data_IF_796422891660
#
_entry.id   IF_796422891660
#
_cell.length_a   1.000
_cell.length_b   1.000
_cell.length_c   1.000
_cell.angle_alpha   90.00
_cell.angle_beta   90.00
_cell.angle_gamma   90.00
#
_symmetry.space_group_name_H-M   'P 1'
#
loop_
_entity.id
_entity.type
_entity.pdbx_description
1 polymer ?
#
# COMPACT_ATOMS: atom_id res chain seq x y z
N UNK A 1 2.36 4.01 -35.00
CA UNK A 1 0.62 4.56 -35.98
C UNK A 1 -0.25 5.17 -34.66
N UNK A 2 -0.89 4.47 -33.68
CA UNK A 2 -1.40 5.50 -32.43
C UNK A 2 -1.21 6.74 -32.73
N UNK A 3 0.04 7.17 -32.07
CA UNK A 3 -0.04 8.49 -31.52
C UNK A 3 -0.12 9.56 -33.35
N UNK A 4 -0.11 9.36 -34.69
CA UNK A 4 -0.36 10.25 -35.51
C UNK A 4 -2.28 10.14 -35.35
N UNK A 5 -2.92 9.44 -34.53
CA UNK A 5 -4.81 9.35 -34.45
C UNK A 5 -4.47 10.47 -33.66
N UNK A 6 -5.86 11.41 -34.29
CA UNK A 6 -6.76 12.51 -34.02
C UNK A 6 -6.92 11.91 -32.07
N UNK A 7 -6.85 12.93 -31.64
CA UNK A 7 -6.89 12.70 -30.48
C UNK A 7 -8.21 12.25 -29.96
N UNK A 8 -9.52 12.96 -30.61
CA UNK A 8 -10.70 12.29 -30.06
C UNK A 8 -10.55 10.83 -30.53
N UNK A 9 -10.34 10.41 -31.40
CA UNK A 9 -10.45 9.10 -32.08
C UNK A 9 -10.19 8.40 -30.92
N UNK A 10 -8.77 8.83 -30.18
CA UNK A 10 -8.17 7.94 -29.22
C UNK A 10 -9.01 7.92 -27.76
N UNK A 11 -9.50 9.25 -27.66
CA UNK A 11 -10.39 9.29 -26.39
C UNK A 11 -11.78 8.39 -26.55
N UNK A 12 -12.03 8.41 -27.84
CA UNK A 12 -13.22 7.61 -27.87
C UNK A 12 -12.42 5.87 -27.51
N UNK A 13 -12.40 5.37 -28.26
CA UNK A 13 -11.41 4.38 -28.53
C UNK A 13 -11.03 3.45 -26.72
N UNK A 14 -10.06 4.93 -26.39
CA UNK A 14 -10.02 4.43 -24.77
C UNK A 14 -11.32 4.23 -24.02
N UNK A 15 -12.29 4.90 -24.04
CA UNK A 15 -13.77 5.17 -23.63
C UNK A 15 -14.63 3.61 -23.40
N UNK A 16 -14.42 3.31 -25.03
CA UNK A 16 -15.14 2.02 -25.35
C UNK A 16 -14.46 0.74 -24.80
N UNK A 17 -13.07 0.83 -24.50
CA UNK A 17 -12.11 0.04 -24.56
C UNK A 17 -12.20 -0.54 -23.01
N UNK A 18 -12.19 0.72 -22.56
CA UNK A 18 -12.02 0.65 -21.11
C UNK A 18 -13.76 0.60 -19.87
N UNK A 19 -14.75 1.45 -21.00
CA UNK A 19 -15.69 1.35 -20.20
C UNK A 19 -16.01 2.90 -19.92
N UNK A 20 -15.02 3.60 -19.60
CA UNK A 20 -14.84 4.99 -18.81
C UNK A 20 -15.68 6.23 -19.91
N UNK A 21 -16.46 6.28 -19.17
CA UNK A 21 -17.26 7.49 -20.15
C UNK A 21 -16.06 9.11 -20.11
N UNK A 22 -15.31 9.28 -18.84
CA UNK A 22 -14.37 10.14 -18.39
C UNK A 22 -13.34 10.31 -19.65
N UNK A 23 -12.96 9.40 -20.30
CA UNK A 23 -12.13 9.90 -21.07
C UNK A 23 -12.63 11.07 -22.36
N UNK A 24 -13.70 10.82 -22.82
CA UNK A 24 -14.86 11.44 -23.54
C UNK A 24 -15.23 13.42 -22.83
N UNK A 25 -15.18 13.25 -21.35
CA UNK A 25 -15.16 14.38 -20.75
C UNK A 25 -13.88 15.16 -20.63
N UNK A 26 -14.34 16.12 -20.89
CA UNK A 26 -12.33 16.86 -21.17
C UNK A 26 -12.43 17.49 -19.91
N UNK A 27 -12.78 17.30 -18.62
CA UNK A 27 -12.25 17.02 -17.16
C UNK A 27 -10.68 17.28 -16.82
N UNK A 28 -10.02 15.94 -17.70
CA UNK A 28 -8.83 15.89 -17.25
C UNK A 28 -7.77 16.10 -18.73
N UNK A 29 -6.94 16.72 -18.86
CA UNK A 29 -6.14 17.08 -19.63
C UNK A 29 -4.89 15.81 -19.57
N UNK A 30 -5.22 15.23 -20.79
CA UNK A 30 -4.59 13.72 -20.90
C UNK A 30 -3.48 14.19 -21.95
N UNK A 31 -2.37 13.63 -22.50
CA UNK A 31 -1.97 13.89 -23.73
C UNK A 31 -1.92 12.30 -24.04
N UNK A 32 -2.18 12.55 -25.64
CA UNK A 32 -2.07 11.33 -26.86
C UNK A 32 -1.40 10.55 -26.32
N UNK A 33 -0.13 10.11 -26.03
CA UNK A 33 0.61 9.61 -25.22
C UNK A 33 0.31 8.52 -24.18
N UNK A 34 -0.37 9.38 -23.54
CA UNK A 34 -0.61 8.60 -21.91
C UNK A 34 -2.39 7.87 -22.49
N UNK A 35 -2.98 8.61 -23.52
CA UNK A 35 -3.91 7.89 -24.29
C UNK A 35 -3.81 6.47 -24.74
N UNK A 36 -2.68 6.26 -25.69
CA UNK A 36 -2.19 5.50 -26.19
C UNK A 36 -1.90 4.10 -25.62
N UNK A 37 -0.99 4.89 -24.59
CA UNK A 37 -0.17 3.75 -23.32
C UNK A 37 -1.48 2.90 -22.75
N UNK A 38 -2.41 3.73 -21.96
CA UNK A 38 -3.71 2.95 -21.65
C UNK A 38 -4.65 2.34 -22.75
N UNK A 39 -4.85 2.84 -24.05
CA UNK A 39 -5.10 1.60 -25.28
C UNK A 39 -4.25 0.52 -25.00
N UNK A 40 -2.97 0.81 -24.71
CA UNK A 40 -2.16 -0.99 -25.07
C UNK A 40 -2.31 -1.29 -23.72
N UNK A 41 -2.63 -0.66 -22.66
CA UNK A 41 -2.49 -1.89 -21.71
C UNK A 41 -1.44 -1.41 -20.45
N UNK A 42 -0.34 -0.59 -21.19
CA UNK A 42 1.08 -0.25 -20.77
C UNK A 42 0.98 1.00 -19.72
N UNK A 43 -0.31 1.36 -18.97
CA UNK A 43 -0.73 2.25 -17.89
C UNK A 43 -2.05 2.11 -18.31
N UNK A 44 -2.19 2.34 -16.15
CA UNK A 44 -3.04 2.48 -15.73
C UNK A 44 -4.53 3.18 -16.01
N UNK A 45 -5.71 2.70 -16.89
CA UNK A 45 -6.96 3.58 -16.58
C UNK A 45 -7.57 4.08 -15.70
N UNK A 46 -7.13 3.91 -14.45
CA UNK A 46 -7.84 4.76 -13.10
C UNK A 46 -6.57 6.02 -13.50
N UNK A 47 -7.41 7.15 -13.50
CA UNK A 47 -6.81 8.91 -14.10
C UNK A 47 -5.99 9.47 -12.82
N UNK A 48 -6.73 8.58 -11.37
CA UNK A 48 -5.80 9.41 -10.39
C UNK A 48 -4.34 8.37 -10.20
N UNK A 49 -4.52 7.13 -10.67
CA UNK A 49 -3.17 6.22 -10.29
C UNK A 49 -2.19 5.95 -11.54
N UNK A 50 -2.44 6.39 -12.55
CA UNK A 50 -1.70 6.31 -13.89
C UNK A 50 -0.17 5.89 -13.81
N UNK A 51 -0.36 4.18 -13.08
CA UNK A 51 0.83 3.71 -12.65
C UNK A 51 1.06 3.33 -14.20
N UNK A 52 2.45 3.03 -14.53
CA UNK A 52 2.74 2.07 -15.53
C UNK A 52 2.38 -0.04 -15.11
N UNK A 53 1.84 -0.05 -16.19
CA UNK A 53 1.91 -1.73 -16.35
C UNK A 53 2.65 -2.23 -16.59
N UNK A 54 3.24 -3.69 -15.83
CA UNK A 54 2.79 -3.96 -14.45
C UNK A 54 3.51 -3.06 -13.77
N UNK A 55 2.77 -3.08 -12.37
CA UNK A 55 3.34 -2.09 -11.48
C UNK A 55 4.18 -2.99 -11.21
N UNK A 56 5.88 -2.65 -10.51
CA UNK A 56 6.62 -2.72 -9.20
C UNK A 56 6.76 -4.79 -9.91
N UNK A 57 6.95 -4.49 -11.29
CA UNK A 57 7.51 -5.90 -11.89
C UNK A 57 6.95 -7.19 -11.17
N UNK A 58 5.76 -7.36 -10.60
CA UNK A 58 4.81 -8.38 -10.28
C UNK A 58 4.94 -9.55 -11.15
N UNK A 59 5.45 -10.94 -10.75
CA UNK A 59 5.37 -11.90 -11.52
C UNK A 59 4.30 -12.77 -11.13
N UNK A 60 3.03 -12.49 -10.34
CA UNK A 60 2.12 -13.36 -10.00
C UNK A 60 1.60 -13.69 -10.97
N UNK A 61 0.95 -14.88 -10.96
CA UNK A 61 0.20 -15.09 -12.24
C UNK A 61 -1.26 -14.20 -12.74
N UNK A 62 -1.44 -13.55 -11.85
CA UNK A 62 -2.72 -12.87 -12.18
C UNK A 62 -2.00 -11.37 -13.04
N UNK A 63 -1.20 -10.17 -12.80
CA UNK A 63 -0.28 -9.85 -12.96
C UNK A 63 0.11 -9.56 -14.25
N UNK A 64 1.03 -11.24 -14.32
CA UNK A 64 1.89 -11.33 -15.52
C UNK A 64 0.60 -11.77 -16.94
N UNK A 65 -0.61 -12.31 -16.90
CA UNK A 65 -1.90 -12.90 -17.50
C UNK A 65 -2.46 -11.55 -17.95
N UNK A 66 -2.70 -10.86 -16.87
CA UNK A 66 -3.59 -9.55 -16.97
C UNK A 66 -3.11 -8.52 -17.32
N UNK A 67 -2.89 -7.91 -18.61
CA UNK A 67 -1.94 -6.87 -19.07
C UNK A 67 -2.69 -5.37 -18.29
N UNK A 68 -4.30 -5.29 -18.20
CA UNK A 68 -5.02 -4.64 -18.25
C UNK A 68 -4.96 -4.19 -16.90
N UNK A 69 -4.69 -4.88 -15.88
CA UNK A 69 -4.56 -5.09 -14.29
C UNK A 69 -3.47 -4.23 -13.57
N UNK A 70 -4.02 -3.51 -12.99
CA UNK A 70 -3.37 -2.50 -11.66
C UNK A 70 -3.13 -2.49 -10.52
N UNK A 71 -2.38 -3.89 -9.82
CA UNK A 71 -2.11 -4.12 -8.95
C UNK A 71 -2.33 -3.06 -7.53
N UNK A 72 -2.18 -1.48 -7.59
CA UNK A 72 -1.86 -0.10 -6.92
C UNK A 72 -3.67 -0.21 -6.59
N UNK A 73 -4.66 -0.18 -7.66
CA UNK A 73 -5.84 0.68 -7.40
C UNK A 73 -7.26 -0.47 -7.90
N UNK A 74 -6.81 -1.76 -8.40
CA UNK A 74 -7.73 -2.50 -8.95
C UNK A 74 -8.45 -3.26 -7.92
N UNK A 75 -9.04 -3.94 -7.65
CA UNK A 75 -9.54 -5.07 -7.10
C UNK A 75 -9.04 -6.24 -7.80
N UNK A 76 -9.11 -7.28 -7.25
CA UNK A 76 -7.90 -8.42 -7.71
C UNK A 76 -9.15 -9.34 -8.32
N UNK A 77 -10.39 -9.23 -7.71
CA UNK A 77 -11.76 -10.13 -7.94
C UNK A 77 -12.32 -9.52 -9.33
N UNK A 78 -12.89 -8.49 -8.93
CA UNK A 78 -13.93 -7.76 -9.91
C UNK A 78 -13.08 -6.37 -10.95
N UNK A 79 -11.70 -6.15 -11.05
CA UNK A 79 -10.72 -5.34 -11.57
C UNK A 79 -11.42 -3.93 -11.93
N UNK A 80 -12.65 -3.58 -10.73
CA UNK A 80 -12.81 -2.15 -10.99
C UNK A 80 -11.78 -1.42 -9.77
N UNK A 81 -12.16 -0.31 -9.94
CA UNK A 81 -11.30 0.43 -8.93
C UNK A 81 -12.11 1.74 -8.55
N UNK A 82 -11.71 2.60 -7.13
CA UNK A 82 -12.28 3.59 -6.68
C UNK A 82 -10.99 4.21 -6.12
N UNK A 83 -11.48 5.35 -5.77
CA UNK A 83 -11.01 6.37 -4.86
C UNK A 83 -10.73 6.04 -3.82
N UNK A 84 -11.27 5.03 -3.00
CA UNK A 84 -11.36 4.92 -1.64
C UNK A 84 -10.30 5.01 -0.98
N UNK A 85 -9.60 5.43 0.43
CA UNK A 85 -8.72 5.22 1.00
C UNK A 85 -9.10 5.66 2.37
N UNK A 86 -8.22 4.88 3.40
CA UNK A 86 -8.31 5.27 4.87
C UNK A 86 -9.49 4.63 5.36
N UNK A 87 -9.73 3.05 4.45
CA UNK A 87 -11.10 2.51 4.97
C UNK A 87 -10.86 1.09 5.00
N UNK A 88 -11.61 0.26 5.12
CA UNK A 88 -12.50 -1.11 5.83
C UNK A 88 -12.58 -2.01 4.25
N UNK A 89 -13.33 -0.60 3.83
CA UNK A 89 -13.81 -1.23 2.31
C UNK A 89 -12.66 -2.00 1.22
N UNK A 90 -11.82 -1.92 1.70
CA UNK A 90 -10.60 -2.83 0.66
C UNK A 90 -9.42 -3.61 1.98
N UNK A 91 -9.66 -4.88 1.18
CA UNK A 91 -8.81 -5.78 2.06
C UNK A 91 -7.56 -6.30 1.30
N UNK A 92 -6.15 -6.23 1.95
CA UNK A 92 -4.74 -6.14 1.37
C UNK A 92 -4.25 -7.36 1.99
N UNK A 93 -3.81 -8.29 1.09
CA UNK A 93 -2.63 -9.57 1.69
C UNK A 93 -1.38 -8.69 1.94
N UNK A 94 -1.01 -8.83 3.35
CA UNK A 94 0.01 -8.66 4.03
C UNK A 94 1.41 -9.25 3.48
N UNK A 95 1.36 -10.17 2.40
CA UNK A 95 2.40 -10.72 1.70
C UNK A 95 2.76 -10.25 0.32
N UNK A 96 1.65 -10.06 -0.25
CA UNK A 96 1.82 -9.79 -1.85
C UNK A 96 1.59 -8.30 -2.21
N UNK A 97 0.79 -7.79 -1.08
CA UNK A 97 0.29 -6.77 -1.02
C UNK A 97 -1.01 -6.34 -2.17
N UNK A 98 -1.70 -7.73 -3.03
CA UNK A 98 -2.51 -7.46 -3.99
C UNK A 98 -4.00 -6.71 -2.54
N UNK A 99 -5.04 -6.14 -3.53
CA UNK A 99 -6.12 -5.72 -2.75
C UNK A 99 -7.10 -6.07 -3.44
N UNK A 100 -8.48 -6.18 -2.57
CA UNK A 100 -9.64 -6.80 -3.11
C UNK A 100 -10.81 -5.79 -2.22
N UNK A 101 -11.74 -5.20 -3.02
CA UNK A 101 -13.10 -4.63 -2.46
C UNK A 101 -13.18 -5.76 -1.13
N UNK A 102 -13.81 -5.59 0.06
CA UNK A 102 -14.24 -6.37 1.18
C UNK A 102 -15.28 -7.16 0.66
N UNK A 103 -16.75 -6.05 -0.16
CA UNK A 103 -17.39 -7.09 -0.62
C UNK A 103 -17.26 -7.86 -1.61
N UNK A 104 -16.61 -7.89 -2.81
CA UNK A 104 -15.88 -8.79 -3.64
C UNK A 104 -15.22 -9.98 -2.95
N UNK A 105 -14.28 -9.76 -1.63
CA UNK A 105 -14.17 -10.94 -0.54
C UNK A 105 -14.94 -11.68 0.32
N UNK A 106 -15.98 -10.87 0.54
CA UNK A 106 -17.12 -11.40 1.15
C UNK A 106 -18.30 -12.31 0.20
N UNK A 107 -18.52 -11.47 -1.12
CA UNK A 107 -19.42 -12.52 -1.79
C UNK A 107 -18.61 -14.08 -2.51
N UNK A 108 -17.51 -13.44 -2.65
CA UNK A 108 -16.67 -15.18 -3.30
C UNK A 108 -16.03 -15.77 -2.08
N UNK A 109 -16.13 -15.48 -1.17
CA UNK A 109 -15.81 -16.30 -0.06
C UNK A 109 -14.41 -16.20 0.09
N UNK A 110 -13.80 -15.32 -0.50
CA UNK A 110 -12.52 -14.50 0.30
C UNK A 110 -12.08 -14.54 1.61
N UNK A 111 -13.07 -13.70 2.23
CA UNK A 111 -13.06 -13.54 3.15
C UNK A 111 -13.74 -14.82 4.42
N UNK A 112 -13.38 -15.50 5.13
CA UNK A 112 -13.41 -16.51 6.00
C UNK A 112 -13.02 -17.15 6.98
N UNK A 113 -13.51 -18.07 7.85
CA UNK A 113 -12.93 -18.58 9.31
C UNK A 113 -11.93 -19.26 8.63
N UNK A 114 -10.68 -19.24 9.11
CA UNK A 114 -9.48 -19.94 8.82
C UNK A 114 -8.66 -20.79 9.89
N UNK A 115 -7.83 -21.39 10.04
CA UNK A 115 -6.64 -21.73 10.98
C UNK A 115 -5.80 -20.56 11.86
N UNK A 116 -6.06 -20.18 13.13
CA UNK A 116 -5.32 -18.99 13.24
C UNK A 116 -3.59 -19.21 13.39
N UNK A 117 -2.71 -18.38 12.32
CA UNK A 117 -1.28 -18.87 12.59
C UNK A 117 -0.64 -18.72 14.00
N UNK A 118 -1.46 -17.91 14.94
CA UNK A 118 -1.15 -17.20 16.11
C UNK A 118 -1.54 -18.01 17.58
N UNK A 119 -2.51 -18.77 17.27
CA UNK A 119 -4.07 -19.30 18.57
C UNK A 119 -3.09 -20.41 19.07
N UNK A 120 -3.95 -20.88 19.98
CA UNK A 120 -3.74 -22.15 20.04
C UNK A 120 -4.40 -23.29 19.50
N UNK A 121 -3.58 -24.54 19.23
CA UNK A 121 -3.91 -25.63 18.20
C UNK A 121 -5.51 -26.16 18.66
N UNK A 122 -5.97 -25.55 17.28
CA UNK A 122 -7.25 -25.60 17.01
C UNK A 122 -8.16 -24.29 16.36
N UNK A 123 -7.85 -23.26 17.37
CA UNK A 123 -8.50 -21.76 17.01
C UNK A 123 -8.69 -21.29 15.62
N UNK A 124 -9.70 -21.31 15.55
CA UNK A 124 -10.04 -20.50 14.38
C UNK A 124 -10.40 -18.75 14.27
N UNK A 125 -10.10 -17.95 13.08
CA UNK A 125 -9.98 -16.67 13.05
C UNK A 125 -10.32 -15.97 11.38
N UNK A 126 -11.15 -14.68 11.84
CA UNK A 126 -11.38 -14.42 10.10
C UNK A 126 -10.34 -13.93 9.57
N UNK A 127 -10.14 -14.70 8.45
CA UNK A 127 -8.85 -14.05 7.35
C UNK A 127 -9.52 -13.71 6.13
N UNK A 128 -8.70 -13.51 5.20
CA UNK A 128 -8.46 -12.84 3.76
C UNK A 128 -7.28 -13.53 3.04
N UNK A 129 -8.09 -14.46 2.58
CA UNK A 129 -7.61 -15.52 1.55
C UNK A 129 -7.13 -14.73 0.10
N UNK A 130 -6.05 -14.85 -0.32
CA UNK A 130 -5.45 -13.75 -1.42
C UNK A 130 -5.51 -14.54 -2.84
N UNK A 131 -6.63 -14.16 -3.38
CA UNK A 131 -6.50 -14.76 -5.04
C UNK A 131 -5.31 -15.01 -5.44
N UNK A 132 -3.95 -14.03 -5.39
CA UNK A 132 -2.89 -13.94 -6.27
C UNK A 132 -1.96 -14.61 -5.03
N UNK A 133 -1.87 -15.02 -4.35
CA UNK A 133 -0.90 -16.02 -3.23
C UNK A 133 -1.50 -17.48 -2.81
N UNK A 134 -2.54 -16.88 -2.64
CA UNK A 134 -3.27 -18.09 -1.50
C UNK A 134 -3.29 -17.95 0.18
N UNK A 135 -2.39 -17.06 0.21
CA UNK A 135 -1.79 -16.71 1.74
C UNK A 135 -2.90 -15.93 2.47
N UNK A 136 -3.33 -16.45 3.34
CA UNK A 136 -4.20 -16.30 4.44
C UNK A 136 -3.68 -15.47 5.27
N UNK A 137 -3.97 -13.56 5.35
CA UNK A 137 -4.26 -12.62 6.03
C UNK A 137 -5.07 -12.21 7.27
N UNK A 138 -4.85 -12.12 8.56
CA UNK A 138 -5.40 -12.11 9.61
C UNK A 138 -6.01 -10.61 9.65
N UNK A 139 -7.82 -11.03 9.57
CA UNK A 139 -8.53 -9.26 9.31
C UNK A 139 -8.97 -8.56 10.72
N UNK A 140 -8.47 -9.27 11.57
CA UNK A 140 -8.40 -8.17 13.10
C UNK A 140 -7.40 -7.33 12.83
N UNK A 141 -6.61 -7.99 13.11
CA UNK A 141 -5.05 -6.62 12.81
C UNK A 141 -5.85 -5.24 11.59
N UNK A 142 -5.31 -5.96 10.54
CA UNK A 142 -6.07 -5.05 9.86
C UNK A 142 -6.79 -4.00 10.02
N UNK A 143 -8.35 -4.23 10.60
CA UNK A 143 -9.09 -3.68 10.68
C UNK A 143 -9.01 -2.64 12.09
N UNK A 144 -7.99 -3.41 12.99
CA UNK A 144 -7.63 -2.85 14.43
C UNK A 144 -6.83 -1.32 13.72
N UNK A 145 -5.72 -1.82 12.56
CA UNK A 145 -4.99 -1.05 12.03
C UNK A 145 -5.26 0.69 11.50
N UNK A 146 -6.49 -0.09 10.83
CA UNK A 146 -7.49 0.95 10.04
C UNK A 146 -8.16 1.85 11.03
N UNK A 147 -8.64 1.84 12.19
CA UNK A 147 -9.05 2.03 13.16
C UNK A 147 -8.33 2.91 14.19
N UNK A 148 -7.19 2.33 14.38
CA UNK A 148 -6.56 2.86 14.78
C UNK A 148 -5.97 4.57 14.42
N UNK A 149 -5.42 4.51 12.78
CA UNK A 149 -4.73 5.40 12.12
C UNK A 149 -5.54 6.69 11.58
N UNK A 150 -6.82 5.85 11.18
CA UNK A 150 -7.63 7.30 10.84
C UNK A 150 -9.15 7.50 11.56
N UNK A 151 -9.75 6.82 12.50
CA UNK A 151 -10.44 7.32 13.72
C UNK A 151 -10.29 8.48 13.83
N UNK A 152 -9.89 9.24 13.92
CA UNK A 152 -9.64 10.86 14.35
C UNK A 152 -10.08 11.81 13.30
N UNK A 153 -10.12 11.28 12.02
CA UNK A 153 -10.20 11.86 10.45
C UNK A 153 -11.57 11.64 9.79
N UNK A 154 -12.11 10.39 10.46
CA UNK A 154 -13.50 10.16 10.25
C UNK A 154 -14.47 10.99 10.92
N UNK A 155 -15.48 11.42 9.88
CA UNK A 155 -16.73 12.17 10.71
C UNK A 155 -17.60 10.86 10.90
N UNK A 156 -19.18 11.22 11.66
CA UNK A 156 -20.11 10.21 11.96
C UNK A 156 -20.48 9.55 10.78
N UNK A 157 -20.45 9.72 9.69
CA UNK A 157 -21.21 8.85 8.34
C UNK A 157 -19.95 8.04 7.41
N UNK A 158 -18.65 8.69 8.21
CA UNK A 158 -17.48 8.09 7.60
C UNK A 158 -17.56 6.64 8.81
N UNK A 159 -17.64 6.71 9.72
CA UNK A 159 -17.23 6.06 10.99
C UNK A 159 -18.22 5.06 10.75
N UNK A 160 -19.77 5.38 10.48
CA UNK A 160 -21.07 4.79 10.20
C UNK A 160 -20.86 3.40 9.07
N UNK A 161 -20.00 4.34 8.14
CA UNK A 161 -20.17 3.26 6.77
C UNK A 161 -19.11 2.32 7.38
N UNK A 162 -17.58 2.47 7.70
CA UNK A 162 -16.96 1.77 8.46
C UNK A 162 -16.93 0.56 9.06
N UNK A 163 -17.84 1.15 10.13
CA UNK A 163 -18.26 0.15 10.97
C UNK A 163 -19.38 -1.20 10.53
N UNK A 164 -20.28 -0.26 9.54
CA UNK A 164 -20.61 -1.59 8.28
C UNK A 164 -20.16 -2.84 7.66
N UNK A 165 -19.17 -2.32 7.63
CA UNK A 165 -18.02 -2.92 6.60
C UNK A 165 -17.29 -4.09 7.86
N UNK A 166 -17.28 -3.32 8.96
CA UNK A 166 -16.31 -4.43 10.21
C UNK A 166 -17.82 -5.64 10.59
N UNK A 167 -19.11 -4.48 10.95
CA UNK A 167 -20.06 -5.78 11.37
C UNK A 167 -20.35 -6.83 9.69
N UNK A 168 -20.49 -7.02 8.64
CA UNK A 168 -20.51 -7.57 7.47
C UNK A 168 -19.30 -8.74 7.83
N UNK A 169 -17.87 -7.98 7.79
CA UNK A 169 -16.72 -8.84 7.61
C UNK A 169 -16.89 -9.64 8.66
N UNK A 170 -16.80 -9.55 10.00
CA UNK A 170 -17.16 -10.40 11.16
C UNK A 170 -18.55 -11.31 11.77
N UNK A 171 -19.29 -11.00 11.02
CA UNK A 171 -20.72 -11.53 10.49
C UNK A 171 -20.83 -12.64 11.13
N UNK A 172 -20.18 -13.97 9.95
CA UNK A 172 -19.58 -15.30 10.38
C UNK A 172 -18.43 -15.72 11.27
N UNK A 173 -18.18 -14.41 12.17
CA UNK A 173 -16.87 -15.09 12.97
C UNK A 173 -17.22 -16.18 14.03
N UNK A 174 -16.02 -17.40 13.99
CA UNK A 174 -16.19 -18.64 14.85
C UNK A 174 -15.53 -17.98 16.25
N UNK A 175 -14.52 -17.12 15.88
CA UNK A 175 -13.63 -16.52 16.88
C UNK A 175 -14.08 -15.71 17.97
N UNK A 176 -13.87 -15.50 19.29
CA UNK A 176 -14.09 -14.82 20.16
C UNK A 176 -13.86 -13.26 19.97
N UNK A 177 -12.62 -12.87 19.12
CA UNK A 177 -12.02 -11.33 19.20
C UNK A 177 -13.22 -11.30 18.04
N UNK A 178 -13.43 -11.87 17.05
CA UNK A 178 -14.65 -11.30 15.64
C UNK A 178 -15.74 -10.92 16.21
N UNK A 179 -16.32 -11.93 16.97
CA UNK A 179 -17.66 -12.03 17.73
C UNK A 179 -17.90 -10.35 18.32
N UNK A 180 -16.62 -10.28 19.08
CA UNK A 180 -17.17 -9.21 19.76
C UNK A 180 -16.86 -8.23 19.00
N UNK A 181 -15.84 -7.88 18.12
CA UNK A 181 -15.79 -7.06 16.80
C UNK A 181 -17.53 -6.44 15.86
N UNK A 182 -17.94 -7.68 15.67
CA UNK A 182 -18.86 -7.71 15.30
C UNK A 182 -20.28 -7.08 16.17
N UNK A 183 -20.10 -7.14 17.44
CA UNK A 183 -21.16 -6.93 18.59
C UNK A 183 -21.20 -5.60 18.91
N UNK A 184 -19.66 -4.80 19.16
CA UNK A 184 -18.94 -3.85 18.90
C UNK A 184 -19.83 -2.89 17.96
N UNK A 185 -19.72 -2.95 16.70
CA UNK A 185 -19.78 -2.52 15.21
C UNK A 185 -21.30 -2.37 15.37
N UNK A 186 -22.22 -3.74 15.91
CA UNK A 186 -23.97 -3.22 16.00
C UNK A 186 -24.42 -2.41 17.09
N UNK A 187 -23.59 -2.57 18.10
CA UNK A 187 -24.11 -1.35 19.08
C UNK A 187 -23.79 -0.01 18.49
N UNK A 188 -22.33 -0.06 18.26
CA UNK A 188 -21.96 1.88 17.72
C UNK A 188 -22.94 2.07 16.14
N UNK A 189 -23.46 1.03 15.81
CA UNK A 189 -24.06 1.62 14.31
C UNK A 189 -25.31 1.99 15.06
N UNK A 190 -26.27 1.27 16.44
CA UNK A 190 -27.58 1.54 16.01
C UNK A 190 -27.92 2.66 17.24
N UNK A 191 -26.44 3.20 18.18
CA UNK A 191 -25.80 4.47 18.97
C UNK A 191 -25.83 5.61 17.34
N UNK A 192 -25.06 5.81 16.43
CA UNK A 192 -25.51 6.82 15.08
C UNK A 192 -26.56 7.03 14.54
N UNK A 193 -27.18 5.92 14.85
CA UNK A 193 -28.68 6.14 14.00
C UNK A 193 -29.71 6.58 14.68
N UNK A 194 -29.49 7.08 16.23
CA UNK A 194 -30.63 7.89 17.17
C UNK A 194 -30.14 9.19 17.27
N UNK A 195 -29.53 9.74 16.24
CA UNK A 195 -28.66 11.14 16.51
C UNK A 195 -28.69 12.14 17.33
N UNK A 196 -28.80 11.38 18.90
CA UNK A 196 -29.28 12.36 19.95
C UNK A 196 -27.99 12.60 20.72
N UNK A 197 -26.91 11.23 20.33
CA UNK A 197 -25.69 11.44 20.99
C UNK A 197 -24.17 11.97 20.50
N UNK A 198 -24.27 12.50 19.59
CA UNK A 198 -23.21 13.06 19.02
C UNK A 198 -22.35 14.07 19.82
N UNK A 199 -22.92 14.78 20.84
CA UNK A 199 -22.18 15.26 22.14
C UNK A 199 -21.61 14.38 23.21
N UNK A 200 -22.04 12.83 23.30
CA UNK A 200 -21.48 11.92 23.77
C UNK A 200 -20.30 11.38 23.19
N UNK A 201 -19.94 11.41 22.02
CA UNK A 201 -19.65 10.76 21.15
C UNK A 201 -17.96 11.35 20.72
N UNK A 202 -17.55 12.81 20.85
CA UNK A 202 -16.95 13.33 21.45
C UNK A 202 -15.82 13.11 22.52
N UNK A 203 -16.84 12.62 23.97
CA UNK A 203 -16.32 12.30 24.79
C UNK A 203 -16.37 10.99 25.05
N UNK A 204 -16.35 9.91 24.41
CA UNK A 204 -17.09 8.08 24.27
C UNK A 204 -15.15 7.90 24.31
N UNK A 205 -14.24 7.29 25.01
CA UNK A 205 -13.65 6.67 24.90
C UNK A 205 -14.05 5.56 23.74
N UNK A 206 -13.55 5.81 22.29
CA UNK A 206 -14.39 4.83 21.43
C UNK A 206 -13.60 3.36 21.52
N UNK A 207 -14.62 2.42 21.81
CA UNK A 207 -14.10 1.03 22.63
C UNK A 207 -12.50 0.65 21.46
N UNK A 208 -12.13 1.24 20.44
CA UNK A 208 -10.44 0.85 19.41
C UNK A 208 -9.62 1.61 19.62
N UNK A 209 -9.45 2.66 20.59
CA UNK A 209 -8.76 3.57 21.24
C UNK A 209 -8.55 3.32 22.17
N UNK A 210 -8.90 2.52 23.58
CA UNK A 210 -8.51 2.54 24.72
C UNK A 210 -8.34 0.87 24.40
N UNK A 211 -7.12 0.87 24.74
CA UNK A 211 -6.40 -0.59 25.36
C UNK A 211 -7.04 -1.78 26.68
N UNK A 212 -8.37 -1.03 26.84
CA UNK A 212 -9.22 -2.11 27.80
C UNK A 212 -9.84 -3.06 27.07
N UNK A 213 -10.39 -2.83 25.58
CA UNK A 213 -10.86 -4.31 24.92
C UNK A 213 -10.33 -5.78 24.62
N UNK A 214 -8.73 -4.96 24.27
CA UNK A 214 -7.79 -6.25 24.44
C UNK A 214 -7.23 -6.73 25.22
N UNK A 215 -7.35 -6.68 26.31
CA UNK A 215 -7.14 -7.31 28.17
C UNK A 215 -8.79 -8.18 28.24
N UNK A 216 -8.61 -9.41 27.95
CA UNK A 216 -9.12 -10.44 28.44
C UNK A 216 -9.58 -10.53 29.67
N UNK A 217 -11.00 -10.42 30.07
CA UNK A 217 -11.42 -10.95 31.22
C UNK A 217 -11.25 -12.31 31.87
N UNK A 218 -10.50 -12.99 32.26
CA UNK A 218 -10.40 -13.90 32.79
C UNK A 218 -11.84 -14.41 33.67
N UNK A 219 -12.27 -14.92 32.44
CA UNK A 219 -13.80 -15.64 34.03
C UNK A 219 -13.25 -16.49 35.35
N UNK A 220 -13.39 -15.64 36.04
CA UNK A 220 -13.60 -16.48 37.06
C UNK A 220 -14.68 -16.73 37.75
N UNK A 221 -14.86 -18.17 37.18
CA UNK A 221 -16.17 -19.27 37.56
C UNK A 221 -15.81 -18.87 39.40
N UNK A 222 -16.60 -18.51 39.96
CA UNK A 222 -17.35 -18.79 41.37
C UNK A 222 -18.42 -19.43 41.66
N UNK A 223 -18.14 -20.77 40.62
CA UNK A 223 -19.16 -21.83 41.56
C UNK A 223 -18.56 -22.04 43.08
N UNK A 224 -19.49 -21.94 44.31
CA UNK A 224 -19.21 -22.17 45.45
C UNK A 224 -20.51 -24.06 45.60
N UNK A 225 -19.39 -24.73 46.35
CA UNK A 225 -20.15 -26.03 47.30
C UNK A 225 -21.09 -26.81 46.64
N UNK A 226 -20.14 -28.36 46.50
CA UNK A 226 -20.30 -29.09 47.87
C UNK A 226 -19.26 -30.24 47.93
N UNK A 227 -18.32 -30.47 48.53
CA UNK A 227 -17.97 -31.52 49.30
C UNK A 227 -16.37 -32.36 48.52
N UNK A 228 -15.96 -32.40 49.14
CA UNK A 228 -14.63 -33.37 49.74
C UNK A 228 -14.79 -34.78 49.85
N UNK A 229 -13.28 -35.41 49.90
CA UNK A 229 -12.52 -35.48 49.66
C UNK A 229 -11.75 -36.76 49.07
N UNK A 230 -10.65 -36.41 48.44
CA UNK A 230 -9.43 -37.84 48.82
C UNK A 230 -8.16 -37.49 48.17
N UNK A 231 -7.19 -37.64 48.59
CA UNK A 231 -5.76 -38.07 48.80
C UNK A 231 -4.76 -37.52 47.47
N UNK A 232 -3.61 -36.34 47.41
CA UNK A 232 -2.35 -36.95 47.52
C UNK A 232 -1.36 -38.13 46.91
N UNK A 233 -0.34 -38.47 46.72
CA UNK A 233 0.79 -37.22 46.47
C UNK A 233 1.18 -37.01 44.70
N UNK A 234 2.12 -35.80 44.22
CA UNK A 234 2.97 -35.67 43.30
C UNK A 234 3.71 -36.69 43.68
N UNK A 235 4.62 -37.19 42.77
CA UNK A 235 6.17 -37.22 42.54
C UNK A 235 6.89 -37.01 41.67
N UNK A 236 8.09 -35.85 41.29
CA UNK A 236 9.09 -34.89 40.90
C UNK A 236 10.57 -36.42 40.44
N UNK A 237 11.13 -36.12 39.56
CA UNK A 237 11.98 -36.24 39.26
C UNK A 237 12.50 -36.74 38.05
N UNK A 238 12.98 -35.66 36.89
CA UNK A 238 14.45 -35.52 36.83
C UNK A 238 15.42 -36.54 36.18
N UNK A 239 16.11 -36.36 34.95
CA UNK A 239 17.28 -36.55 34.61
C UNK A 239 17.92 -37.52 33.33
N UNK A 240 17.91 -37.30 32.72
CA UNK A 240 18.61 -37.64 31.01
C UNK A 240 19.77 -39.04 30.96
N UNK A 241 20.64 -39.33 30.06
CA UNK A 241 20.51 -39.30 28.71
C UNK A 241 20.37 -40.61 28.01
N UNK A 242 20.87 -40.84 26.28
CA UNK A 242 21.58 -41.40 26.12
C UNK A 242 21.17 -41.25 24.19
N UNK A 243 21.59 -40.32 23.20
CA UNK A 243 22.63 -41.31 21.93
C UNK A 243 21.78 -42.52 21.08
N UNK A 244 21.72 -41.93 19.85
CA UNK A 244 21.99 -41.14 18.74
C UNK A 244 20.82 -41.49 17.66
N UNK A 245 21.20 -40.19 16.41
CA UNK A 245 21.47 -40.80 15.04
C UNK A 245 20.66 -39.42 14.17
N UNK A 246 21.37 -38.83 13.17
CA UNK A 246 21.66 -37.98 12.40
C UNK A 246 20.60 -37.34 11.44
N UNK A 247 20.16 -36.72 10.87
CA UNK A 247 19.62 -36.19 9.35
C UNK A 247 18.51 -34.74 9.56
N UNK A 248 19.34 -34.12 8.97
CA UNK A 248 19.49 -32.68 7.96
C UNK A 248 18.93 -31.46 9.01
N UNK A 249 20.21 -30.56 8.47
CA UNK A 249 20.14 -29.23 8.71
C UNK A 249 19.20 -28.50 8.95
N UNK A 250 19.08 -27.29 10.11
CA UNK A 250 17.85 -26.10 9.77
C UNK A 250 18.33 -25.35 11.13
N UNK A 251 19.13 -24.13 10.51
CA UNK A 251 19.87 -23.27 11.43
C UNK A 251 18.43 -22.11 11.46
N UNK A 252 18.25 -20.90 12.67
CA UNK A 252 16.63 -20.67 12.85
C UNK A 252 16.64 -19.21 11.95
N UNK A 253 15.05 -19.31 11.74
CA UNK A 253 14.93 -17.63 12.25
C UNK A 253 14.84 -16.84 13.07
N UNK A 254 15.65 -15.85 12.89
CA UNK A 254 15.79 -14.51 13.67
C UNK A 254 14.32 -13.57 13.12
N UNK A 255 13.44 -13.68 13.32
CA UNK A 255 12.38 -12.53 13.22
C UNK A 255 12.91 -11.46 14.02
N UNK A 256 13.53 -10.20 13.19
CA UNK A 256 13.36 -9.18 13.70
C UNK A 256 12.57 -8.28 13.20
N UNK A 257 10.98 -8.02 13.25
CA UNK A 257 10.09 -7.25 12.45
C UNK A 257 10.71 -6.17 12.25
N UNK A 258 10.61 -5.95 10.48
CA UNK A 258 10.77 -4.82 10.26
C UNK A 258 9.46 -3.72 9.63
N UNK A 259 9.16 -2.76 10.81
CA UNK A 259 8.15 -1.64 10.55
C UNK A 259 8.59 -1.09 9.10
N UNK A 260 6.94 -1.31 8.75
CA UNK A 260 6.69 -0.59 7.30
C UNK A 260 6.92 0.53 6.91
N UNK A 261 7.46 1.19 5.99
CA UNK A 261 8.39 2.40 5.35
C UNK A 261 7.00 2.84 5.31
N UNK A 262 6.78 4.28 5.70
CA UNK A 262 5.78 5.08 4.94
C UNK A 262 6.37 5.92 3.31
N UNK A 263 5.35 5.11 2.33
CA UNK A 263 5.84 5.76 0.50
C UNK A 263 5.07 7.20 0.82
N UNK A 264 5.64 7.82 0.94
CA UNK A 264 5.86 9.67 0.77
C UNK A 264 5.39 9.91 -1.25
N UNK A 265 4.34 10.31 -1.55
CA UNK A 265 3.86 10.83 -2.89
C UNK A 265 3.57 12.05 -2.70
N UNK A 266 4.23 12.73 -3.82
CA UNK A 266 3.97 14.29 -3.73
C UNK A 266 2.53 14.72 -3.83
N UNK A 267 2.04 15.72 -3.17
CA UNK A 267 0.75 16.45 -3.17
C UNK A 267 1.42 18.00 -4.40
N UNK A 268 0.35 18.43 -4.99
CA UNK A 268 0.55 19.21 -6.00
C UNK A 268 1.61 20.72 -5.75
N UNK A 269 1.75 21.22 -6.79
CA UNK A 269 2.43 22.81 -7.29
C UNK A 269 1.41 23.79 -6.37
N UNK A 270 2.04 24.93 -5.64
CA UNK A 270 0.92 26.04 -5.43
C UNK A 270 0.44 26.90 -6.39
N UNK A 271 -0.66 27.35 -6.95
CA UNK A 271 -1.32 28.06 -7.54
C UNK A 271 -0.77 29.56 -6.73
N UNK A 272 -0.29 30.53 -8.25
CA UNK A 272 -0.22 32.08 -7.77
C UNK A 272 -1.40 32.57 -8.19
N UNK A 273 -2.12 33.68 -7.17
CA UNK A 273 -2.47 34.71 -7.99
C UNK A 273 -2.06 36.35 -7.38
N UNK A 274 -1.71 37.13 -7.87
CA UNK A 274 -1.19 38.47 -6.96
C UNK A 274 -2.14 39.09 -6.51
N UNK A 275 -2.01 39.68 -5.91
CA UNK A 275 -2.71 41.33 -5.66
C UNK A 275 -1.72 41.89 -4.17
N UNK A 276 -0.50 42.32 -4.25
CA UNK A 276 -0.23 44.00 -4.05
C UNK A 276 -1.26 45.30 -3.16
N UNK A 277 -0.77 45.59 -1.97
CA UNK A 277 -1.00 46.97 -2.01
C UNK A 277 -1.46 46.94 -0.28
N UNK A 278 -0.76 47.90 0.38
CA UNK A 278 -1.50 48.80 2.01
C UNK A 278 -1.74 48.13 3.32
N UNK A 279 -0.29 48.50 3.78
CA UNK A 279 -0.50 48.90 4.98
C UNK A 279 -1.47 49.88 5.42
N UNK A 280 -2.07 49.99 6.73
CA UNK A 280 -1.91 51.29 7.44
C UNK A 280 -1.52 51.40 8.51
N UNK A 281 -1.38 52.42 9.19
CA UNK A 281 -0.21 53.08 10.33
C UNK A 281 -2.12 52.90 11.55
N UNK A 282 -1.48 53.14 12.39
CA UNK A 282 -2.48 53.70 13.57
C UNK A 282 -3.45 54.50 13.06
N UNK A 283 -4.61 54.78 14.10
CA UNK A 283 -5.07 55.98 14.91
C UNK A 283 -5.86 55.40 16.23
N UNK A 284 -5.91 56.44 16.95
CA UNK A 284 -6.56 56.50 18.17
C UNK A 284 -7.60 56.13 18.50
N UNK A 285 -8.36 55.88 19.67
CA UNK A 285 -9.44 56.68 20.31
C UNK A 285 -11.01 56.00 20.27
N UNK A 286 -11.04 54.68 21.68
CA UNK A 286 -12.55 55.16 22.07
C UNK A 286 -12.64 54.38 23.35
N UNK A 287 -12.40 55.45 24.55
CA UNK A 287 -13.07 55.42 26.00
C UNK A 287 -14.54 55.51 25.99
N UNK A 288 -15.20 54.28 26.72
CA UNK A 288 -16.45 54.88 28.02
C UNK A 288 -17.02 53.76 28.32
N UNK A 289 -16.96 54.05 29.64
CA UNK A 289 -18.16 52.98 30.65
C UNK A 289 -18.15 51.78 30.98
N UNK A 290 -17.52 51.81 32.45
CA UNK A 290 -18.21 51.90 33.51
C UNK A 290 -17.81 52.14 34.81
N UNK A 291 -17.73 53.46 35.03
CA UNK A 291 -17.20 53.65 36.49
C UNK A 291 -18.42 52.69 37.95
N UNK A 292 -17.57 52.61 38.91
CA UNK A 292 -18.25 53.18 40.49
C UNK A 292 -17.82 51.79 41.46
N UNK A 293 -16.97 52.12 42.19
CA UNK A 293 -16.45 51.77 43.85
C UNK A 293 -16.19 51.06 44.22
N UNK A 294 -15.34 50.37 45.09
CA UNK A 294 -14.81 50.61 46.11
C UNK A 294 -13.63 51.18 46.88
N UNK A 295 -13.73 52.13 47.60
CA UNK A 295 -12.81 53.30 47.67
C UNK A 295 -12.44 52.57 49.73
N UNK A 296 -11.01 52.99 49.51
CA UNK A 296 -10.29 52.97 50.99
C UNK A 296 -9.70 52.20 51.49
N UNK A 297 -8.40 51.84 51.64
CA UNK A 297 -7.21 52.17 52.65
C UNK A 297 -5.52 52.40 52.52
N UNK A 298 -5.06 53.89 52.33
CA UNK A 298 -3.93 53.87 52.29
C UNK A 298 -3.09 52.99 53.47
N UNK A 299 -1.40 52.26 52.81
CA UNK A 299 -0.54 52.39 53.57
C UNK A 299 1.03 52.37 52.78
N UNK A 300 1.80 52.78 52.82
CA UNK A 300 3.17 52.73 52.00
C UNK A 300 3.66 51.14 52.12
N UNK A 301 5.02 50.89 51.26
CA UNK A 301 6.03 51.28 50.95
C UNK A 301 6.34 51.00 49.10
N UNK A 302 6.96 52.03 48.49
CA UNK A 302 7.70 51.52 47.27
C UNK A 302 8.63 50.58 47.33
N UNK A 303 8.32 49.29 46.92
CA UNK A 303 8.92 48.29 46.83
C UNK A 303 9.26 48.38 45.44
N UNK A 304 10.75 48.12 45.14
CA UNK A 304 11.80 48.90 43.94
C UNK A 304 11.30 47.48 42.51
N UNK A 305 10.62 48.79 41.75
CA UNK A 305 10.35 48.24 40.32
C UNK A 305 11.20 47.74 39.53
N UNK A 306 12.37 48.10 40.09
CA UNK A 306 13.84 47.68 39.08
C UNK A 306 14.29 46.24 39.76
N UNK A 307 13.49 45.68 40.90
CA UNK A 307 13.70 43.73 41.40
C UNK A 307 12.63 42.62 40.49
N UNK A 308 11.69 43.42 40.03
CA UNK A 308 10.38 42.91 38.84
C UNK A 308 11.17 42.97 37.70
N UNK A 309 11.94 43.92 37.29
CA UNK A 309 12.21 43.99 35.62
C UNK A 309 13.27 42.96 35.96
N UNK A 310 14.34 42.73 37.18
CA UNK A 310 14.92 42.40 37.26
C UNK A 310 14.68 40.74 36.79
N UNK A 311 13.62 40.27 37.61
CA UNK A 311 12.97 39.11 37.83
C UNK A 311 12.50 38.42 35.98
N UNK A 312 12.00 39.71 35.85
CA UNK A 312 11.42 39.36 34.02
C UNK A 312 12.57 39.12 33.50
N UNK A 313 13.36 39.98 33.24
CA UNK A 313 14.58 39.36 32.88
C UNK A 313 15.31 38.28 32.60
N UNK A 314 15.68 37.79 33.97
CA UNK A 314 15.99 36.94 34.06
C UNK A 314 15.05 35.59 33.53
N UNK A 315 14.12 36.38 33.77
CA UNK A 315 12.73 34.45 32.77
C UNK A 315 13.27 34.64 31.81
N UNK A 316 13.48 35.63 31.11
CA UNK A 316 13.39 35.91 30.08
C UNK A 316 14.67 35.43 28.75
N UNK A 317 15.53 35.43 29.74
CA UNK A 317 17.09 34.75 29.72
C UNK A 317 16.94 33.42 29.75
N UNK A 318 16.48 32.91 30.84
CA UNK A 318 16.37 31.43 30.78
C UNK A 318 15.12 30.23 29.78
N UNK A 319 14.63 31.41 29.26
CA UNK A 319 13.53 31.15 28.25
C UNK A 319 14.28 30.87 26.90
N UNK A 320 14.93 31.93 26.51
CA UNK A 320 15.75 32.22 25.51
C UNK A 320 17.02 31.02 25.42
N UNK A 321 17.45 30.94 26.85
CA UNK A 321 18.47 30.02 26.77
C UNK A 321 17.50 28.31 26.47
N UNK A 322 16.26 28.25 27.10
CA UNK A 322 15.70 27.01 26.91
C UNK A 322 15.64 26.36 25.44
N UNK A 323 15.28 27.38 24.47
CA UNK A 323 14.80 28.05 23.29
C UNK A 323 15.69 26.94 22.21
N UNK A 324 17.05 28.05 22.52
CA UNK A 324 18.45 28.10 21.96
C UNK A 324 18.88 26.57 22.12
N UNK A 325 18.94 25.81 23.32
CA UNK A 325 18.91 24.37 23.91
C UNK A 325 18.43 23.78 22.92
N UNK A 326 16.78 23.69 22.67
CA UNK A 326 16.00 22.81 22.05
C UNK A 326 16.27 23.24 20.56
N UNK A 327 16.72 24.15 20.09
CA UNK A 327 16.84 24.07 18.62
C UNK A 327 18.10 23.35 18.36
N UNK A 328 19.27 23.52 19.21
CA UNK A 328 20.82 22.73 19.44
C UNK A 328 20.64 21.53 19.20
N UNK A 329 19.70 20.96 19.96
CA UNK A 329 18.77 19.23 19.81
C UNK A 329 18.41 18.44 18.50
N UNK A 330 17.27 19.92 17.73
CA UNK A 330 17.27 19.08 16.93
C UNK A 330 17.77 19.68 15.77
N UNK A 331 19.07 20.30 15.95
CA UNK A 331 19.63 20.67 14.49
C UNK A 331 20.70 19.10 14.59
N UNK A 332 21.09 18.45 15.65
CA UNK A 332 21.52 17.74 16.54
C UNK A 332 20.94 16.11 15.67
N UNK A 333 19.86 16.09 15.64
CA UNK A 333 19.04 14.97 15.70
C UNK A 333 19.23 14.94 14.34
N UNK A 334 18.68 16.26 13.59
CA UNK A 334 18.89 16.33 12.19
C UNK A 334 19.91 15.71 11.28
N UNK A 335 20.60 16.47 11.85
CA UNK A 335 22.03 15.84 11.06
C UNK A 335 22.58 14.13 11.81
N UNK A 336 22.00 13.91 12.59
CA UNK A 336 21.81 11.98 12.76
C UNK A 336 21.25 11.17 11.94
N UNK A 337 20.00 11.48 11.72
CA UNK A 337 19.22 11.37 10.67
C UNK A 337 19.97 11.28 8.81
N UNK A 338 20.32 12.59 8.73
CA UNK A 338 21.18 12.97 7.74
C UNK A 338 22.31 11.30 7.18
N UNK A 339 22.76 11.52 8.34
CA UNK A 339 24.00 10.34 8.28
C UNK A 339 23.50 9.03 8.15
N UNK A 340 22.22 8.61 8.61
CA UNK A 340 21.80 7.57 8.78
C UNK A 340 21.27 7.32 6.77
N UNK A 341 20.39 8.11 6.57
CA UNK A 341 20.43 8.46 5.55
C UNK A 341 21.35 8.07 4.41
N UNK A 342 22.40 8.63 4.40
CA UNK A 342 23.19 8.51 3.51
C UNK A 342 23.97 7.25 3.43
N UNK A 343 24.15 6.79 4.22
CA UNK A 343 24.60 5.27 4.76
C UNK A 343 23.77 4.25 4.50
N UNK A 344 22.37 4.91 4.88
CA UNK A 344 21.43 3.58 3.63
C UNK A 344 21.35 3.62 2.47
N UNK A 345 21.47 5.07 1.71
CA UNK A 345 21.55 5.12 0.68
C UNK A 345 22.99 4.20 0.27
N UNK A 346 24.02 4.45 0.26
CA UNK A 346 25.55 3.92 0.25
C UNK A 346 24.67 2.16 -0.34
N UNK A 347 24.30 1.43 0.89
CA UNK A 347 24.06 0.33 0.68
C UNK A 347 23.21 -0.02 0.23
N UNK A 348 22.33 0.56 -0.06
CA UNK A 348 21.31 0.23 -1.40
C UNK A 348 21.79 0.38 -2.41
N UNK A 349 22.73 1.38 -2.84
CA UNK A 349 23.73 1.23 -4.33
C UNK A 349 24.38 -0.19 -4.70
N UNK A 350 24.95 -0.36 -3.50
CA UNK A 350 26.32 -1.56 -3.57
C UNK A 350 25.37 -2.67 -3.69
N UNK A 351 24.36 -3.20 -2.96
CA UNK A 351 23.19 -4.30 -3.23
C UNK A 351 22.76 -4.01 -4.78
N UNK A 352 22.17 -2.93 -5.03
CA UNK A 352 21.72 -2.58 -6.40
C UNK A 352 22.71 -3.16 -7.32
N UNK A 353 24.01 -2.92 -7.53
CA UNK A 353 25.19 -2.99 -8.33
C UNK A 353 25.36 -4.23 -8.51
N UNK A 354 25.59 -4.61 -6.92
CA UNK A 354 25.93 -5.97 -7.02
C UNK A 354 24.67 -7.01 -7.72
N UNK A 355 23.33 -6.67 -7.73
CA UNK A 355 22.05 -7.73 -8.45
C UNK A 355 22.90 -7.45 -9.79
N UNK A 356 22.41 -6.06 -10.24
CA UNK A 356 22.73 -5.87 -11.87
C UNK A 356 24.09 -6.90 -12.56
N UNK A 357 25.55 -6.53 -11.36
CA UNK A 357 26.72 -7.76 -11.83
C UNK A 357 26.13 -9.03 -11.97
N UNK A 358 25.50 -9.57 -11.59
CA UNK A 358 25.04 -11.30 -11.41
C UNK A 358 24.33 -11.31 -12.22
N UNK A 359 23.42 -10.67 -12.79
CA UNK A 359 22.85 -10.98 -13.91
C UNK A 359 23.46 -10.84 -15.42
N UNK A 360 24.90 -10.76 -15.61
CA UNK A 360 25.45 -11.06 -16.87
C UNK A 360 24.91 -10.10 -18.10
N UNK A 361 24.08 -9.15 -18.18
CA UNK A 361 23.30 -8.54 -19.08
C UNK A 361 24.16 -8.20 -20.62
N UNK A 362 25.43 -7.64 -19.59
CA UNK A 362 26.31 -7.80 -21.08
C UNK A 362 26.39 -8.71 -22.23
N UNK A 363 27.15 -10.50 -21.25
CA UNK A 363 27.38 -11.61 -22.12
C UNK A 363 25.85 -11.88 -22.74
N UNK A 364 24.50 -11.70 -22.26
CA UNK A 364 23.22 -12.30 -22.59
C UNK A 364 23.07 -11.46 -24.10
N UNK A 365 23.13 -10.04 -24.12
CA UNK A 365 23.07 -9.21 -25.51
C UNK A 365 24.21 -9.74 -26.42
N UNK A 366 25.46 -10.01 -26.20
CA UNK A 366 26.44 -10.66 -27.08
C UNK A 366 25.78 -11.83 -27.44
N UNK A 367 25.72 -12.70 -26.65
CA UNK A 367 25.31 -14.28 -27.31
C UNK A 367 24.12 -13.92 -28.24
N UNK A 368 22.80 -12.86 -27.80
CA UNK A 368 21.82 -13.00 -29.04
C UNK A 368 22.30 -12.38 -30.03
N UNK A 369 23.34 -11.04 -29.99
CA UNK A 369 23.58 -10.56 -31.00
C UNK A 369 24.73 -11.71 -32.34
N UNK A 370 25.23 -12.19 -31.09
CA UNK A 370 26.11 -13.63 -32.22
C UNK A 370 24.86 -14.46 -32.70
N UNK A 371 24.03 -14.52 -32.46
CA UNK A 371 22.75 -15.86 -33.03
C UNK A 371 22.16 -15.05 -33.80
N UNK A 372 21.84 -13.99 -33.96
CA UNK A 372 21.02 -12.92 -34.59
C UNK A 372 22.07 -13.04 -35.69
N UNK A 373 23.44 -12.62 -35.66
CA UNK A 373 24.77 -13.26 -37.52
C UNK A 373 24.44 -14.51 -37.78
N UNK A 374 24.50 -15.69 -37.18
CA UNK A 374 24.47 -16.86 -37.67
C UNK A 374 23.51 -17.15 -38.00
N UNK A 375 21.89 -16.75 -37.76
CA UNK A 375 20.88 -16.41 -38.21
C UNK A 375 21.11 -15.93 -39.27
N UNK A 376 21.61 -14.74 -39.65
CA UNK A 376 21.30 -14.05 -40.79
C UNK A 376 22.51 -14.78 -42.26
N UNK A 377 23.52 -15.67 -41.42
CA UNK A 377 24.69 -15.77 -42.56
C UNK A 377 24.25 -17.33 -43.05
N UNK A 378 22.77 -18.04 -42.31
CA UNK A 378 22.27 -19.15 -42.29
C UNK A 378 21.02 -18.92 -43.31
N UNK A 379 20.46 -17.96 -43.55
CA UNK A 379 18.93 -17.16 -44.35
C UNK A 379 20.10 -16.84 -45.69
N UNK A 380 21.01 -16.04 -46.05
CA UNK A 380 22.01 -15.92 -47.10
C UNK A 380 22.38 -17.09 -47.89
N UNK A 381 22.96 -18.20 -46.63
CA UNK A 381 23.28 -18.96 -47.48
C UNK A 381 22.60 -19.90 -48.29
N UNK A 382 21.10 -20.14 -47.47
CA UNK A 382 20.08 -20.92 -47.93
C UNK A 382 19.21 -20.28 -49.27
N UNK A 383 19.56 -18.55 -49.03
CA UNK A 383 18.56 -17.93 -50.36
C UNK A 383 19.66 -18.36 -51.69
N UNK A 384 21.16 -18.32 -51.40
CA UNK A 384 22.34 -18.64 -52.97
C UNK A 384 22.15 -20.33 -52.76
N UNK A 385 21.67 -21.25 -52.02
CA UNK A 385 21.52 -22.39 -52.82
C UNK A 385 20.25 -22.43 -53.23
N UNK A 386 18.88 -21.72 -52.77
CA UNK A 386 17.82 -21.93 -53.71
C UNK A 386 17.97 -21.65 -55.11
N UNK A 387 18.26 -19.80 -55.37
CA UNK A 387 18.93 -19.49 -56.17
C UNK A 387 20.02 -20.38 -57.30
N UNK A 388 20.76 -20.92 -56.65
CA UNK A 388 21.35 -21.69 -57.61
C UNK A 388 20.45 -23.18 -58.09
N UNK A 389 20.16 -23.70 -56.60
CA UNK A 389 18.84 -24.94 -57.65
C UNK A 389 17.96 -24.17 -58.45
N UNK A 390 17.51 -22.91 -58.47
CA UNK A 390 16.37 -22.89 -59.59
C UNK A 390 17.10 -22.57 -61.22
N UNK A 391 18.29 -21.96 -61.18
CA UNK A 391 19.30 -21.93 -62.57
C UNK A 391 19.52 -23.27 -62.95
N UNK A 392 20.01 -24.62 -61.68
CA UNK A 392 20.22 -25.66 -62.26
C UNK A 392 18.90 -26.41 -63.01
N UNK A 393 17.37 -26.43 -62.41
CA UNK A 393 16.13 -26.68 -62.85
C UNK A 393 16.39 -26.72 -64.32
N UNK A 394 16.87 -25.12 -64.76
CA UNK A 394 16.28 -24.25 -65.65
C UNK A 394 16.98 -24.90 -66.58
N UNK A 395 18.20 -24.95 -66.24
CA UNK A 395 19.41 -25.47 -67.24
C UNK A 395 19.07 -27.28 -68.16
N UNK A 396 18.65 -27.92 -66.92
CA UNK A 396 18.23 -29.09 -67.28
C UNK A 396 16.85 -29.05 -67.96
N UNK A 397 16.22 -28.66 -67.51
CA UNK A 397 14.67 -28.65 -68.16
C UNK A 397 15.40 -27.66 -69.90
N UNK A 398 15.83 -26.96 -70.05
CA UNK A 398 16.24 -26.64 -71.06
C UNK A 398 17.32 -27.39 -72.08
N UNK A 399 18.31 -28.46 -71.24
CA UNK A 399 18.72 -29.98 -71.88
C UNK A 399 18.01 -30.68 -72.51
N UNK A 400 16.69 -31.00 -71.82
CA UNK A 400 16.02 -31.96 -72.07
C UNK A 400 15.27 -31.72 -73.63
N UNK A 401 14.93 -29.96 -73.14
CA UNK A 401 13.93 -29.59 -74.34
C UNK A 401 14.82 -29.89 -75.88
N UNK A 402 16.35 -29.74 -75.72
CA UNK A 402 17.29 -29.61 -76.61
C UNK A 402 17.43 -31.36 -76.97
N UNK A 403 17.28 -31.86 -76.05
CA UNK A 403 17.75 -33.51 -76.52
C UNK A 403 16.44 -33.95 -77.27
N UNK A 404 15.40 -33.86 -76.69
CA UNK A 404 14.40 -34.09 -77.25
C UNK A 404 13.96 -33.53 -78.61
N UNK A 405 14.58 -32.61 -78.95
CA UNK A 405 14.49 -31.45 -80.55
C UNK A 405 15.47 -32.31 -81.10
N UNK A 406 16.82 -33.01 -80.98
CA UNK A 406 17.71 -33.66 -81.88
C UNK A 406 17.36 -34.84 -82.06
N UNK A 407 16.72 -36.16 -80.87
CA UNK A 407 16.25 -37.13 -81.19
C UNK A 407 14.86 -36.86 -82.49
N UNK A 408 13.67 -35.85 -82.47
CA UNK A 408 13.47 -35.87 -82.98
C UNK A 408 13.66 -35.55 -84.47
N UNK A 409 15.03 -34.31 -84.89
CA UNK A 409 15.15 -34.38 -85.93
C UNK A 409 16.12 -35.68 -86.71
N UNK A 410 16.47 -36.42 -85.87
CA UNK A 410 17.44 -37.85 -86.25
C UNK A 410 16.36 -38.98 -86.87
N UNK A 411 15.30 -38.50 -86.39
CA UNK A 411 13.88 -39.72 -86.59
C UNK A 411 13.35 -39.25 -88.15
N UNK A 412 13.50 -38.77 -88.31
CA UNK A 412 13.32 -38.33 -89.96
C UNK A 412 14.14 -38.62 -91.04
#
# INVERSE_FOLDING_TARGET
MLLNAHRTQLEILVALKTGLREFVRQKYDISSSELAEILLNMRCRNLNCKSLLPVDECDCKICAKRSDFCRDCMCLVCSKFDNASNTCSWVGCDVCLHWCHADCGLRESHIRNGRSATGAQGTTEMQFYCVACDHPSEMFGFIKEVFQNFLKEWTAENLSRELEYVRRIFSASEDVRGKQLHEIAVRMLSKLANRADLKELSHLPLPFSSSSLFKSESVKNSETNSDRPVNIPNESRKELPTKNQEGASGIPGSSQGAGWLKSVYPDKAPRLENSVNLLPSFDSNRNDKYTTNMDLRKNSPKEPIFDELESIVRIKQAEAMMFQARADDARRESEALKRISVTKNERIEEEYTSRISKLRLAEAEEMRKQKVEELQALERAYQEYFNMKMRMETDIKDLLLKMEATRRNLAT
#
